data_IF_750205064941
#
_entry.id   IF_750205064941
#
_cell.length_a   1.000
_cell.length_b   1.000
_cell.length_c   1.000
_cell.angle_alpha   90.00
_cell.angle_beta   90.00
_cell.angle_gamma   90.00
#
_symmetry.space_group_name_H-M   'P 1'
#
loop_
_entity.id
_entity.type
_entity.pdbx_description
1 polymer ?
#
# COMPACT_ATOMS: atom_id res chain seq x y z
N UNK A 1 9.24 -49.77 -8.29
CA UNK A 1 9.69 -48.51 -8.17
C UNK A 1 8.68 -48.09 -7.39
N UNK A 2 8.89 -47.05 -6.30
CA UNK A 2 8.04 -46.37 -5.33
C UNK A 2 7.44 -44.72 -6.32
N UNK A 3 6.15 -44.79 -6.09
CA UNK A 3 5.58 -43.60 -6.35
C UNK A 3 6.21 -42.24 -5.61
N UNK A 4 6.98 -41.20 -6.44
CA UNK A 4 6.95 -40.15 -6.19
C UNK A 4 5.82 -39.65 -5.98
N UNK A 5 5.59 -39.30 -4.01
CA UNK A 5 4.26 -38.48 -3.24
C UNK A 5 4.91 -36.83 -3.54
N UNK A 6 4.74 -36.59 -5.03
CA UNK A 6 4.21 -34.91 -5.33
C UNK A 6 3.50 -33.85 -4.65
N UNK A 7 3.52 -34.06 -3.16
CA UNK A 7 3.65 -33.24 -1.88
C UNK A 7 4.26 -31.97 -1.97
N UNK A 8 3.30 -31.07 -3.33
CA UNK A 8 3.39 -29.46 -3.38
C UNK A 8 3.11 -29.13 -1.55
N UNK A 9 4.61 -28.86 -0.87
CA UNK A 9 4.22 -27.92 0.42
C UNK A 9 3.92 -26.88 -0.05
N UNK A 10 2.49 -26.63 0.24
CA UNK A 10 1.89 -25.37 0.52
C UNK A 10 2.22 -24.10 1.91
N UNK A 11 3.01 -23.44 1.35
CA UNK A 11 3.91 -22.56 2.23
C UNK A 11 2.52 -22.32 3.15
N UNK A 12 2.19 -22.58 4.05
CA UNK A 12 1.25 -22.08 5.26
C UNK A 12 1.54 -21.14 5.20
N UNK A 13 1.25 -19.27 5.19
CA UNK A 13 1.57 -18.45 5.90
C UNK A 13 1.05 -18.72 7.08
N UNK A 14 1.30 -18.22 8.15
CA UNK A 14 1.44 -18.10 9.37
C UNK A 14 0.66 -15.94 9.62
N UNK A 15 -0.39 -16.00 9.79
CA UNK A 15 -1.20 -14.56 9.99
C UNK A 15 -0.83 -14.14 11.82
N UNK A 16 0.20 -13.13 11.86
CA UNK A 16 0.28 -12.59 12.92
C UNK A 16 -0.71 -12.16 13.65
N UNK A 17 -1.43 -11.67 13.21
CA UNK A 17 -2.61 -10.46 13.24
C UNK A 17 -3.64 -11.54 14.10
N UNK A 18 -4.16 -13.04 12.86
CA UNK A 18 -5.18 -13.77 13.52
C UNK A 18 -4.65 -14.80 14.50
N UNK A 19 -3.38 -15.04 14.19
CA UNK A 19 -2.55 -16.27 15.39
C UNK A 19 -3.10 -17.43 14.63
N UNK A 20 -3.07 -17.61 13.46
CA UNK A 20 -3.45 -18.65 12.43
C UNK A 20 -2.78 -18.77 11.43
N UNK A 21 -2.79 -19.59 10.59
CA UNK A 21 -1.84 -20.05 9.44
C UNK A 21 -3.28 -19.81 8.16
N UNK A 22 -3.11 -18.75 7.49
CA UNK A 22 -4.08 -18.49 6.31
C UNK A 22 -3.73 -19.79 4.93
N UNK A 23 -4.99 -20.54 4.71
CA UNK A 23 -5.06 -21.60 3.85
C UNK A 23 -6.03 -20.87 2.89
N UNK A 24 -6.69 -19.72 3.21
CA UNK A 24 -7.37 -19.22 2.47
C UNK A 24 -6.83 -18.81 0.87
N UNK A 25 -7.57 -18.17 -0.16
CA UNK A 25 -7.12 -17.43 -1.81
C UNK A 25 -6.42 -16.18 -0.97
N UNK A 26 -5.00 -16.24 -1.63
CA UNK A 26 -4.45 -15.20 -2.02
C UNK A 26 -4.59 -14.40 -3.09
N UNK A 27 -4.54 -12.82 -2.72
CA UNK A 27 -5.11 -11.58 -3.93
C UNK A 27 -3.47 -10.97 -4.10
N UNK A 28 -3.44 -10.81 -5.66
CA UNK A 28 -2.52 -9.57 -6.02
C UNK A 28 -3.43 -8.70 -6.88
N UNK A 29 -3.22 -7.66 -6.16
CA UNK A 29 -3.37 -6.12 -6.42
C UNK A 29 -2.13 -5.49 -7.13
N UNK A 30 -2.79 -4.63 -8.35
CA UNK A 30 -1.38 -4.28 -9.23
C UNK A 30 -1.91 -2.54 -9.27
N UNK A 31 -0.48 -1.93 -9.21
CA UNK A 31 -1.70 0.00 -9.18
C UNK A 31 -0.86 0.71 -8.56
N UNK A 32 -0.65 1.91 -8.59
CA UNK A 32 0.25 3.06 -8.01
C UNK A 32 -0.20 3.12 -6.38
N UNK A 33 1.04 3.32 -5.61
CA UNK A 33 0.67 4.14 -4.65
C UNK A 33 1.15 5.00 -4.76
N UNK A 34 0.51 6.05 -3.45
CA UNK A 34 0.60 7.70 -3.87
C UNK A 34 0.70 8.27 -2.33
N UNK A 35 1.78 9.50 -2.64
CA UNK A 35 1.74 10.16 -1.55
C UNK A 35 0.52 11.15 -1.08
N UNK A 36 -0.14 10.70 -0.19
CA UNK A 36 -1.29 11.89 0.08
C UNK A 36 -1.17 13.20 1.41
N UNK A 37 -1.63 14.40 0.76
CA UNK A 37 -1.18 15.14 1.88
C UNK A 37 -2.51 16.14 1.70
N UNK A 38 -2.91 15.91 3.24
CA UNK A 38 -3.89 16.17 3.79
C UNK A 38 -3.72 17.47 4.98
N UNK A 39 -4.28 18.64 5.06
CA UNK A 39 -4.37 19.75 5.91
C UNK A 39 -4.80 19.37 7.14
N UNK A 40 -4.66 19.52 8.12
CA UNK A 40 -4.34 19.41 9.61
C UNK A 40 -5.93 20.11 10.01
N UNK A 41 -7.05 19.41 10.70
CA UNK A 41 -8.38 19.91 11.57
C UNK A 41 -9.31 20.55 10.77
N UNK A 42 -9.17 19.67 9.25
CA UNK A 42 -10.23 20.16 8.31
C UNK A 42 -9.95 21.45 7.36
N UNK A 43 -9.08 21.65 7.75
CA UNK A 43 -8.61 23.13 7.22
C UNK A 43 -8.54 23.12 5.33
N UNK A 44 -9.46 24.24 4.86
CA UNK A 44 -9.28 24.34 3.45
C UNK A 44 -7.70 24.58 2.74
N UNK A 45 -7.68 23.94 1.16
CA UNK A 45 -5.70 23.39 1.27
C UNK A 45 -5.41 24.93 1.13
N UNK A 46 -6.27 25.84 0.05
CA UNK A 46 -6.08 27.48 -0.05
C UNK A 46 -5.23 28.30 1.57
N UNK A 47 -5.61 27.31 2.36
CA UNK A 47 -5.35 28.21 3.74
C UNK A 47 -4.19 27.51 4.59
N UNK A 48 -3.93 25.92 3.77
CA UNK A 48 -2.85 25.24 4.43
C UNK A 48 -1.53 25.90 4.21
N UNK A 49 -0.49 25.67 5.54
CA UNK A 49 0.45 25.89 5.65
C UNK A 49 1.44 24.81 5.81
N UNK A 50 0.81 23.60 6.52
CA UNK A 50 1.37 22.24 6.85
C UNK A 50 0.33 21.34 6.02
N UNK A 51 1.01 19.61 6.29
CA UNK A 51 0.34 18.63 5.52
C UNK A 51 0.66 17.53 6.64
N UNK A 52 -0.60 16.65 7.10
CA UNK A 52 0.03 15.36 7.01
C UNK A 52 0.35 14.68 5.85
N UNK A 53 1.32 13.84 5.85
CA UNK A 53 1.43 13.14 4.94
C UNK A 53 1.12 11.57 5.37
N UNK A 54 0.43 10.94 4.58
CA UNK A 54 -0.08 9.72 4.55
C UNK A 54 0.31 8.72 2.71
N UNK A 55 -0.19 7.67 2.74
CA UNK A 55 -0.46 7.08 1.81
C UNK A 55 -1.87 6.66 1.18
N UNK A 56 -2.00 6.10 -0.09
CA UNK A 56 -3.19 5.76 -0.34
C UNK A 56 -3.02 5.60 -2.12
N UNK A 57 -3.98 5.26 -2.65
CA UNK A 57 -4.06 4.46 -4.18
C UNK A 57 -5.16 3.41 -3.78
N UNK A 58 -5.95 3.06 -4.97
CA UNK A 58 -7.07 2.49 -4.91
C UNK A 58 -6.52 0.63 -4.64
N UNK A 59 -5.96 0.16 -5.55
CA UNK A 59 -5.21 -0.90 -5.48
C UNK A 59 -4.27 -1.25 -4.08
N UNK A 60 -3.98 -0.31 -3.64
CA UNK A 60 -3.43 0.00 -2.76
C UNK A 60 -4.35 -0.25 -1.17
N UNK A 61 -5.13 0.40 -1.47
CA UNK A 61 -6.59 0.29 -0.17
C UNK A 61 -7.17 -1.06 -0.15
N UNK A 62 -7.39 -1.76 -1.64
CA UNK A 62 -8.01 -3.29 -1.43
C UNK A 62 -7.05 -3.84 -0.98
N UNK A 63 -5.41 -4.00 -1.51
CA UNK A 63 -4.48 -4.70 -0.77
C UNK A 63 -4.41 -4.63 1.24
N UNK A 64 -4.40 -3.03 1.47
CA UNK A 64 -4.78 -2.95 3.31
C UNK A 64 -5.76 -3.47 3.49
N UNK A 65 -7.07 -3.36 2.68
CA UNK A 65 -8.46 -4.28 3.32
C UNK A 65 -8.70 -5.69 3.68
N UNK A 66 -8.19 -6.26 2.67
CA UNK A 66 -7.74 -7.63 2.31
C UNK A 66 -6.75 -8.02 3.48
N UNK A 67 -5.69 -7.70 3.80
CA UNK A 67 -4.77 -7.93 4.88
C UNK A 67 -5.67 -7.82 6.28
N UNK A 68 -6.37 -6.51 6.48
CA UNK A 68 -7.25 -6.31 7.65
C UNK A 68 -8.01 -7.11 8.24
N UNK A 69 -8.76 -8.29 6.56
CA UNK A 69 -9.63 -9.04 6.99
C UNK A 69 -9.22 -10.54 7.13
N UNK A 70 -7.05 -10.37 7.04
CA UNK A 70 -6.81 -11.53 7.36
C UNK A 70 -6.74 -12.52 6.24
N UNK A 71 -6.61 -11.83 4.80
CA UNK A 71 -6.47 -12.41 3.24
C UNK A 71 -5.27 -12.27 2.98
N UNK A 72 -4.62 -13.46 2.38
CA UNK A 72 -2.69 -13.02 2.05
C UNK A 72 -3.04 -12.29 0.91
N UNK A 73 -2.65 -11.15 1.42
CA UNK A 73 -3.07 -10.14 0.10
C UNK A 73 -1.30 -9.38 -0.29
N UNK A 74 -1.09 -9.03 -1.37
CA UNK A 74 0.32 -9.18 -1.94
C UNK A 74 -0.16 -7.92 -2.89
N UNK A 75 0.46 -6.35 -3.11
CA UNK A 75 1.04 -5.81 -4.10
C UNK A 75 1.66 -5.59 -4.58
N UNK A 76 1.93 -4.74 -6.20
CA UNK A 76 2.30 -5.31 -7.42
C UNK A 76 2.63 -3.37 -7.72
N UNK A 77 3.83 -3.04 -7.75
CA UNK A 77 4.17 -1.73 -8.24
C UNK A 77 5.43 -1.59 -8.63
N UNK A 78 5.75 -0.33 -9.13
CA UNK A 78 6.67 0.39 -9.33
C UNK A 78 6.68 1.43 -8.60
N UNK A 79 7.53 1.53 -7.75
CA UNK A 79 8.22 2.99 -7.15
C UNK A 79 9.49 3.54 -7.13
N UNK A 80 9.84 4.51 -6.55
CA UNK A 80 10.93 5.56 -7.14
C UNK A 80 11.78 5.06 -5.67
N UNK A 81 13.42 4.23 -6.26
CA UNK A 81 14.60 4.11 -5.37
C UNK A 81 14.97 5.59 -4.22
N UNK A 82 14.19 6.46 -3.91
CA UNK A 82 13.79 7.17 -2.39
C UNK A 82 13.30 6.88 -1.30
N UNK A 83 13.67 8.03 -0.33
CA UNK A 83 12.91 8.01 0.59
C UNK A 83 11.65 7.95 1.08
N UNK A 84 10.91 8.54 -0.07
CA UNK A 84 9.36 8.26 -0.30
C UNK A 84 9.08 7.31 -0.40
N UNK A 85 9.48 6.48 -1.67
CA UNK A 85 9.21 5.15 -2.00
C UNK A 85 9.41 4.11 -1.13
N UNK A 86 10.49 3.82 -0.55
CA UNK A 86 11.06 3.22 0.44
C UNK A 86 10.42 2.95 1.97
N UNK A 87 9.82 4.19 1.86
CA UNK A 87 8.54 4.78 3.22
C UNK A 87 7.30 4.16 2.63
N UNK A 88 6.77 4.50 1.77
CA UNK A 88 5.02 3.56 0.74
C UNK A 88 5.56 2.00 1.12
N UNK A 89 6.27 1.60 0.73
CA UNK A 89 7.04 -0.20 1.37
C UNK A 89 6.68 -0.62 2.26
N UNK A 90 7.47 0.66 3.23
CA UNK A 90 7.44 0.32 4.72
C UNK A 90 6.41 0.58 5.01
N UNK A 91 5.46 1.28 4.99
CA UNK A 91 4.19 1.31 5.52
C UNK A 91 2.88 0.07 4.85
N UNK A 92 3.32 -0.31 3.80
CA UNK A 92 2.48 -1.27 3.32
C UNK A 92 3.02 -2.96 3.91
N UNK A 93 4.02 -3.10 4.21
CA UNK A 93 4.56 -3.94 5.11
C UNK A 93 4.23 -4.03 6.44
N UNK A 94 4.15 -3.02 7.31
CA UNK A 94 3.48 -2.38 8.53
C UNK A 94 2.43 -2.92 8.39
N UNK A 95 1.20 -3.07 7.68
CA UNK A 95 0.22 -3.07 7.59
C UNK A 95 0.08 -4.34 6.68
N UNK A 96 1.05 -5.60 7.02
CA UNK A 96 0.28 -7.26 6.48
C UNK A 96 0.65 -7.37 4.83
N UNK A 97 1.03 -6.24 4.10
CA UNK A 97 0.87 -6.48 2.94
C UNK A 97 1.82 -6.87 2.65
N UNK A 98 2.10 -7.91 1.57
CA UNK A 98 3.39 -8.28 0.69
C UNK A 98 3.61 -8.10 -0.42
N UNK A 99 4.97 -7.12 -0.04
CA UNK A 99 5.85 -6.28 -1.36
C UNK A 99 6.70 -6.53 -2.21
N UNK A 100 7.27 -8.07 -1.84
CA UNK A 100 8.11 -8.94 -2.85
C UNK A 100 8.07 -8.52 -3.54
N UNK A 101 7.44 -8.53 -4.80
CA UNK A 101 7.54 -7.96 -6.24
C UNK A 101 7.59 -6.52 -6.61
N UNK A 102 7.45 -5.49 -5.46
CA UNK A 102 7.60 -4.52 -5.55
C UNK A 102 8.65 -3.84 -6.71
N UNK A 103 8.96 -3.38 -7.61
CA UNK A 103 10.55 -3.01 -8.53
C UNK A 103 10.68 -1.52 -7.73
N UNK A 104 12.09 -1.25 -7.37
CA UNK A 104 12.67 0.08 -6.65
C UNK A 104 12.86 0.57 -7.93
N UNK A 105 12.83 1.74 -8.71
CA UNK A 105 13.59 2.45 -9.81
C UNK A 105 14.86 2.26 -9.37
N UNK A 106 15.92 2.24 -10.65
CA UNK A 106 17.30 2.84 -10.11
C UNK A 106 17.38 4.24 -9.79
N UNK A 107 18.37 5.10 -8.99
CA UNK A 107 18.36 6.32 -8.63
C UNK A 107 18.50 7.04 -9.79
N UNK A 108 17.42 7.75 -10.35
CA UNK A 108 17.47 8.22 -11.76
C UNK A 108 17.29 9.81 -11.28
N UNK A 109 18.13 10.69 -12.11
CA UNK A 109 18.39 12.19 -11.49
C UNK A 109 17.54 13.09 -12.39
N UNK A 110 16.20 12.27 -13.32
CA UNK A 110 15.48 13.12 -13.91
C UNK A 110 13.98 13.07 -13.25
N UNK A 111 13.13 14.22 -13.57
CA UNK A 111 12.30 14.60 -12.32
C UNK A 111 11.23 13.84 -12.68
N UNK A 112 11.24 12.81 -13.58
CA UNK A 112 10.30 11.61 -13.56
C UNK A 112 10.07 10.82 -12.62
N UNK A 113 11.04 10.63 -12.14
CA UNK A 113 11.43 9.08 -11.49
C UNK A 113 10.81 9.45 -9.83
N UNK A 114 9.61 10.35 -9.43
CA UNK A 114 8.86 10.97 -8.26
C UNK A 114 7.53 9.82 -7.79
N UNK A 115 7.36 9.42 -6.46
CA UNK A 115 6.06 9.37 -5.77
C UNK A 115 4.86 10.30 -6.57
N UNK A 116 3.95 9.37 -7.02
CA UNK A 116 2.54 9.80 -7.10
C UNK A 116 2.18 10.69 -6.29
N UNK A 117 1.50 11.98 -6.31
CA UNK A 117 1.27 12.60 -4.86
C UNK A 117 -0.15 13.10 -5.18
N UNK A 118 -1.44 13.44 -4.29
CA UNK A 118 -2.54 14.01 -4.29
C UNK A 118 -2.71 14.72 -3.09
N UNK A 119 -3.87 15.56 -2.92
CA UNK A 119 -4.27 16.19 -1.89
C UNK A 119 -5.35 16.20 -1.34
N UNK A 120 -5.84 15.99 -0.19
CA UNK A 120 -6.87 15.63 0.10
C UNK A 120 -7.65 16.73 1.01
N UNK A 121 -8.38 17.44 0.55
CA UNK A 121 -9.38 18.19 1.65
C UNK A 121 -10.35 17.50 2.29
N UNK A 122 -10.00 17.38 3.36
CA UNK A 122 -11.46 16.57 4.47
C UNK A 122 -12.56 17.02 4.38
N UNK A 123 -13.57 16.60 4.48
CA UNK A 123 -14.66 17.17 4.46
C UNK A 123 -15.17 17.75 6.33
N UNK A 124 -15.88 18.64 6.52
CA UNK A 124 -17.05 18.54 8.06
C UNK A 124 -17.84 19.03 7.76
N UNK A 125 -19.15 18.47 8.40
CA UNK A 125 -20.77 19.16 8.50
C UNK A 125 -20.71 18.56 6.73
N UNK A 126 -21.62 19.55 6.21
CA UNK A 126 -22.06 19.58 5.23
C UNK A 126 -21.29 19.23 4.03
N UNK A 127 -19.70 19.83 4.23
CA UNK A 127 -19.23 20.01 3.31
C UNK A 127 -18.53 18.81 2.86
N UNK A 128 -18.49 18.25 1.50
CA UNK A 128 -17.95 17.03 1.04
C UNK A 128 -16.31 16.93 1.25
N UNK A 129 -15.97 15.89 1.39
CA UNK A 129 -14.26 15.79 1.35
C UNK A 129 -13.92 16.11 -0.60
N UNK A 130 -12.96 15.91 -0.96
CA UNK A 130 -12.49 16.86 -2.11
C UNK A 130 -11.25 16.16 -2.06
N UNK A 131 -10.77 15.56 -3.56
CA UNK A 131 -9.25 14.82 -3.71
C UNK A 131 -9.08 16.08 -4.88
N UNK A 132 -7.63 16.24 -4.90
CA UNK A 132 -7.39 17.37 -6.21
C UNK A 132 -6.25 16.55 -6.43
#
# INVERSE_FOLDING_TARGET
>A
MPEKNNRRTVMEHFNPILGYETTGPKFITCGEIMLRLTPPNYEKLRMATNFEASYGGSEANIALALANLGVDSTFFSVVPNNSLGKSAVRWLRSNDVHCTPMILTEPDETPSNRLGTYYLETGYGIRPSKVI
#
